data_IF_161027617523
#
_entry.id   IF_161027617523
#
_cell.length_a   1.000
_cell.length_b   1.000
_cell.length_c   1.000
_cell.angle_alpha   90.00
_cell.angle_beta   90.00
_cell.angle_gamma   90.00
#
_symmetry.space_group_name_H-M   'P 1'
#
loop_
_entity.id
_entity.type
_entity.pdbx_description
1 polymer ?
#
# COMPACT_ATOMS: atom_id res chain seq x y z
N UNK A 1 -7.58 -20.74 -17.65
CA UNK A 1 -5.91 -20.10 -18.70
C UNK A 1 -5.94 -18.67 -18.09
N UNK A 2 -5.58 -18.13 -17.03
CA UNK A 2 -5.41 -16.50 -16.87
C UNK A 2 -4.18 -16.19 -18.21
N UNK A 3 -4.52 -14.86 -17.99
CA UNK A 3 -3.93 -14.03 -19.37
C UNK A 3 -3.06 -13.10 -18.07
N UNK A 4 -1.81 -13.86 -18.06
CA UNK A 4 -0.96 -12.61 -17.45
C UNK A 4 -0.37 -11.53 -18.27
N UNK A 5 -2.13 -10.45 -18.23
CA UNK A 5 -1.35 -9.27 -18.11
C UNK A 5 -0.66 -8.22 -17.38
N UNK A 6 0.87 -8.25 -17.94
CA UNK A 6 1.51 -7.52 -17.58
C UNK A 6 1.21 -5.86 -17.45
N UNK A 7 0.56 -5.10 -16.66
CA UNK A 7 0.68 -3.98 -16.41
C UNK A 7 1.50 -2.88 -16.55
N UNK A 8 1.93 -2.70 -17.45
CA UNK A 8 3.17 -1.75 -17.87
C UNK A 8 2.97 -0.11 -16.70
N UNK A 9 3.50 -0.56 -15.49
CA UNK A 9 3.41 0.57 -14.53
C UNK A 9 4.23 2.27 -14.84
N UNK A 10 3.27 3.23 -14.98
CA UNK A 10 4.07 3.99 -15.64
C UNK A 10 3.43 5.46 -14.41
N UNK A 11 3.95 6.59 -14.22
CA UNK A 11 3.91 7.36 -13.30
C UNK A 11 2.44 7.99 -12.61
N UNK A 12 1.97 7.81 -14.05
CA UNK A 12 0.73 8.22 -14.05
C UNK A 12 -0.71 7.77 -14.36
N UNK A 13 -0.72 6.37 -14.22
CA UNK A 13 -1.43 5.48 -14.09
C UNK A 13 -1.88 4.59 -13.08
N UNK A 14 -2.95 4.89 -12.63
CA UNK A 14 -3.25 3.94 -11.31
C UNK A 14 -3.13 2.14 -11.17
N UNK A 15 -2.40 1.78 -10.07
CA UNK A 15 -2.90 0.64 -10.07
C UNK A 15 -3.06 -0.10 -8.53
N UNK A 16 -3.57 -1.04 -8.60
CA UNK A 16 -3.36 -1.66 -7.08
C UNK A 16 -2.20 -1.88 -6.48
N UNK A 17 -1.91 -1.63 -5.12
CA UNK A 17 -1.03 -1.56 -4.37
C UNK A 17 -1.24 -2.85 -3.45
N UNK A 18 -0.34 -3.74 -3.13
CA UNK A 18 -0.44 -4.10 -1.60
C UNK A 18 1.11 -4.41 -0.80
N UNK A 19 1.19 -3.70 0.10
CA UNK A 19 2.61 -2.94 0.64
C UNK A 19 2.30 -3.27 1.91
N UNK A 20 3.60 -4.53 2.42
CA UNK A 20 3.60 -5.11 3.67
C UNK A 20 4.57 -4.24 4.67
N UNK A 21 4.32 -3.63 5.82
CA UNK A 21 5.64 -2.89 6.16
C UNK A 21 5.80 -3.60 8.34
N UNK A 22 6.91 -4.64 8.45
CA UNK A 22 7.19 -4.51 9.72
C UNK A 22 6.89 -3.40 10.73
N UNK A 23 6.36 -4.10 11.85
CA UNK A 23 5.76 -2.76 13.02
C UNK A 23 4.24 -2.00 12.54
N UNK A 24 3.73 -1.29 13.37
CA UNK A 24 2.86 -0.37 13.72
C UNK A 24 2.97 1.35 12.84
N UNK A 25 2.33 1.37 11.77
CA UNK A 25 2.89 2.58 10.89
C UNK A 25 1.40 3.38 11.47
N UNK A 26 1.92 4.78 11.96
CA UNK A 26 0.58 6.04 12.65
C UNK A 26 -0.49 6.14 11.82
N UNK A 27 -1.14 6.45 12.49
CA UNK A 27 -2.75 6.21 12.17
C UNK A 27 -2.61 7.56 11.20
N UNK A 28 -1.74 8.58 10.89
CA UNK A 28 -1.99 9.36 9.98
C UNK A 28 -1.51 9.16 8.64
N UNK A 29 -1.23 7.83 8.53
CA UNK A 29 -1.11 7.40 7.07
C UNK A 29 -2.83 7.29 6.37
N UNK A 30 -3.19 6.87 7.21
CA UNK A 30 -5.13 6.60 7.05
C UNK A 30 -6.12 8.38 6.69
N UNK A 31 -5.25 9.09 6.74
CA UNK A 31 -5.61 10.57 6.64
C UNK A 31 -5.39 11.05 5.67
N UNK A 32 -3.83 10.52 4.81
CA UNK A 32 -3.35 10.96 3.79
C UNK A 32 -3.61 11.07 2.80
N UNK A 33 -3.84 9.73 2.43
CA UNK A 33 -5.35 9.55 0.76
C UNK A 33 -5.89 7.82 1.27
N UNK A 34 -7.30 9.06 1.32
CA UNK A 34 -8.85 7.89 1.18
C UNK A 34 -8.90 6.80 0.72
N UNK A 35 -8.08 6.94 -0.76
CA UNK A 35 -8.02 5.43 -1.51
C UNK A 35 -7.37 4.39 -0.89
N UNK A 36 -6.14 4.64 -0.02
CA UNK A 36 -5.36 3.51 0.96
C UNK A 36 -5.98 3.69 2.15
N UNK A 37 -6.35 1.97 2.28
CA UNK A 37 -6.82 1.61 3.68
C UNK A 37 -5.11 0.74 4.40
N UNK A 38 -5.36 1.25 5.76
CA UNK A 38 -4.27 0.87 6.86
C UNK A 38 -4.90 -0.53 7.06
N UNK A 39 -4.16 -1.69 7.47
CA UNK A 39 -4.88 -2.75 8.54
C UNK A 39 -3.65 -3.00 9.01
N UNK A 40 -3.71 -3.41 10.66
CA UNK A 40 -2.26 -4.38 11.24
C UNK A 40 -3.01 -5.61 11.25
N UNK A 41 -1.79 -6.30 10.91
CA UNK A 41 -2.28 -7.79 11.25
C UNK A 41 -1.20 -8.46 12.46
N UNK A 42 -1.59 -8.70 13.10
CA UNK A 42 -0.44 -9.28 14.36
C UNK A 42 -0.59 -11.15 13.99
N UNK A 43 0.30 -11.81 13.92
CA UNK A 43 0.54 -13.05 13.15
C UNK A 43 1.74 -13.55 14.51
N UNK A 44 0.57 -14.88 15.49
CA UNK A 44 1.42 -15.23 16.36
C UNK A 44 1.94 -14.21 17.86
N UNK A 45 3.47 -14.25 17.81
CA UNK A 45 4.03 -13.56 19.10
C UNK A 45 5.16 -12.84 18.72
N UNK A 46 5.05 -12.45 17.09
CA UNK A 46 5.91 -11.31 15.79
C UNK A 46 5.83 -10.17 16.08
N UNK A 47 6.48 -9.29 15.30
CA UNK A 47 6.19 -8.18 15.75
C UNK A 47 4.90 -8.02 14.90
N UNK A 48 3.56 -6.56 15.00
CA UNK A 48 2.87 -6.70 14.53
C UNK A 48 3.55 -6.15 12.66
N UNK A 49 2.59 -6.46 11.44
CA UNK A 49 2.52 -5.77 10.16
C UNK A 49 1.50 -5.33 10.30
N UNK A 50 2.30 -3.88 9.50
CA UNK A 50 0.75 -3.05 8.42
C UNK A 50 0.58 -3.32 7.24
N UNK A 51 -0.29 -3.58 6.90
CA UNK A 51 -0.86 -3.85 5.68
C UNK A 51 -1.34 -2.64 4.59
N UNK A 52 -1.02 -1.89 3.71
CA UNK A 52 -1.38 -0.70 3.06
C UNK A 52 -2.19 -1.31 1.98
N UNK A 53 -3.12 -0.99 1.20
CA UNK A 53 -4.10 -1.18 0.74
C UNK A 53 -4.94 -0.15 -0.24
N UNK A 54 -4.79 0.29 -1.36
CA UNK A 54 -4.80 0.95 -2.39
C UNK A 54 -4.60 1.16 -3.46
N UNK A 55 -5.71 1.61 -4.77
CA UNK A 55 -5.37 1.92 -6.04
C UNK A 55 -4.94 3.70 -6.18
N UNK A 56 -4.07 3.70 -6.68
CA UNK A 56 -3.25 4.70 -6.28
C UNK A 56 -2.27 5.10 -7.71
N UNK A 57 -1.89 6.40 -8.05
CA UNK A 57 -0.71 5.81 -9.55
C UNK A 57 0.74 6.09 -8.57
N UNK A 58 1.36 5.48 -9.43
CA UNK A 58 2.90 5.87 -8.92
C UNK A 58 3.54 6.89 -8.40
N UNK A 59 3.21 8.24 -8.78
CA UNK A 59 3.75 9.64 -8.11
C UNK A 59 2.86 9.50 -6.65
N UNK A 60 1.57 9.73 -6.83
CA UNK A 60 0.81 9.53 -5.01
C UNK A 60 1.98 8.80 -4.29
N UNK A 61 1.86 7.83 -4.93
CA UNK A 61 2.67 6.33 -3.84
C UNK A 61 4.19 6.47 -3.45
N UNK A 62 4.86 7.68 -4.60
CA UNK A 62 5.98 7.74 -4.12
C UNK A 62 6.30 8.89 -2.99
N UNK A 63 5.19 10.31 -3.25
CA UNK A 63 5.02 11.01 -2.36
C UNK A 63 4.60 10.69 -1.02
N UNK A 64 3.71 9.51 -1.12
CA UNK A 64 3.35 8.90 0.04
C UNK A 64 4.31 7.85 1.62
N UNK A 65 5.13 7.23 0.54
CA UNK A 65 6.49 6.61 0.65
C UNK A 65 7.92 7.21 1.67
N UNK A 66 7.64 8.65 0.88
CA UNK A 66 8.77 9.39 1.84
C UNK A 66 8.57 10.22 2.71
N UNK A 67 7.04 10.18 3.58
CA UNK A 67 7.26 10.91 4.57
C UNK A 67 7.60 10.03 5.58
#
# INVERSE_FOLDING_TARGET
MMKEVTHTLTLARPATYQIKVPGHLNEGWTEWDRRMTVTVECEGDGPPTTILTGTIDQAALQGLLRQ
#
